data_IF_292305360712
#
_entry.id   IF_292305360712
#
_cell.length_a   1.000
_cell.length_b   1.000
_cell.length_c   1.000
_cell.angle_alpha   90.00
_cell.angle_beta   90.00
_cell.angle_gamma   90.00
#
_symmetry.space_group_name_H-M   'P 1'
#
loop_
_entity.id
_entity.type
_entity.pdbx_description
1 polymer ?
#
# COMPACT_ATOMS: atom_id res chain seq x y z
N UNK A 1 17.37 20.29 -5.85
CA UNK A 1 16.88 19.10 -5.17
C UNK A 1 15.64 18.03 -5.90
N UNK A 2 16.14 17.06 -6.22
CA UNK A 2 14.95 16.09 -6.85
C UNK A 2 14.26 15.68 -5.72
N UNK A 3 13.02 15.41 -5.72
CA UNK A 3 12.14 15.14 -4.44
C UNK A 3 12.49 13.25 -4.59
N UNK A 4 12.70 13.30 -3.66
CA UNK A 4 12.89 11.77 -3.19
C UNK A 4 12.10 10.76 -3.37
N UNK A 5 12.16 9.92 -4.55
CA UNK A 5 10.84 9.24 -5.08
C UNK A 5 10.66 7.96 -4.26
N UNK A 6 8.91 8.98 -3.76
CA UNK A 6 8.18 7.77 -2.05
C UNK A 6 8.57 6.61 -3.08
N UNK A 7 8.76 5.43 -2.35
CA UNK A 7 8.73 4.21 -2.57
C UNK A 7 7.77 3.36 -2.30
N UNK A 8 6.98 3.16 -3.81
CA UNK A 8 5.82 2.22 -3.19
C UNK A 8 5.82 0.62 -3.14
N UNK A 9 5.05 0.64 -2.34
CA UNK A 9 4.85 -1.43 -1.87
C UNK A 9 3.60 -1.09 -1.99
N UNK A 10 3.02 -2.53 -3.07
CA UNK A 10 2.30 -2.98 -2.78
C UNK A 10 2.15 -4.47 -2.03
N UNK A 11 1.10 -4.30 -1.51
CA UNK A 11 0.97 -5.89 -0.56
C UNK A 11 -0.74 -6.61 -1.23
N UNK A 12 -0.13 -7.86 -1.97
CA UNK A 12 -1.38 -8.49 -2.40
C UNK A 12 -1.26 -9.52 -0.99
N UNK A 13 -2.40 -10.09 -0.67
CA UNK A 13 -3.19 -11.08 0.23
C UNK A 13 -4.20 -11.83 0.03
N UNK A 14 -4.83 -12.59 0.34
CA UNK A 14 -5.94 -13.18 0.42
C UNK A 14 -6.69 -12.59 1.92
N UNK A 15 -7.73 -12.22 1.92
CA UNK A 15 -8.10 -11.04 2.80
C UNK A 15 -8.72 -11.63 4.12
N UNK A 16 -9.91 -12.83 3.71
CA UNK A 16 -10.41 -13.52 5.14
C UNK A 16 -9.77 -14.07 5.74
N UNK A 17 -9.97 -13.77 7.13
CA UNK A 17 -9.06 -14.59 8.21
C UNK A 17 -7.72 -13.64 8.58
N UNK A 18 -7.42 -12.33 8.63
CA UNK A 18 -6.20 -11.97 8.39
C UNK A 18 -6.21 -10.82 8.63
N UNK A 19 -7.32 -9.94 8.56
CA UNK A 19 -7.64 -8.77 8.43
C UNK A 19 -6.92 -7.54 9.03
N UNK A 20 -6.80 -7.84 10.67
CA UNK A 20 -6.26 -7.24 11.74
C UNK A 20 -4.39 -7.58 11.11
N UNK A 21 -4.17 -8.88 11.03
CA UNK A 21 -2.75 -8.66 10.29
C UNK A 21 -2.52 -8.01 9.21
N UNK A 22 -3.27 -7.38 8.27
CA UNK A 22 -3.37 -6.39 7.21
C UNK A 22 -3.14 -5.13 7.43
N UNK A 23 -3.96 -4.98 8.76
CA UNK A 23 -4.40 -3.38 9.28
C UNK A 23 -2.80 -3.38 9.87
N UNK A 24 -2.05 -3.96 10.47
CA UNK A 24 -0.83 -3.87 11.09
C UNK A 24 0.16 -3.76 10.34
N UNK A 25 0.30 -4.50 9.14
CA UNK A 25 1.08 -4.30 7.82
C UNK A 25 1.57 -2.64 7.24
N UNK A 26 -0.19 -2.59 7.23
CA UNK A 26 -0.64 -1.56 6.41
C UNK A 26 -0.18 -0.15 7.55
N UNK A 27 -0.35 -0.32 8.87
CA UNK A 27 -0.09 0.85 9.83
C UNK A 27 1.80 1.26 10.03
N UNK A 28 2.18 -0.24 9.70
CA UNK A 28 3.61 -0.22 9.92
C UNK A 28 4.21 0.69 9.08
N UNK A 29 3.80 -0.17 7.84
CA UNK A 29 4.53 0.70 6.39
C UNK A 29 4.27 2.13 5.99
N UNK A 30 3.27 2.71 6.48
CA UNK A 30 2.91 4.08 6.39
C UNK A 30 3.40 4.36 7.11
N UNK A 31 3.98 4.57 8.83
CA UNK A 31 4.61 5.06 9.74
C UNK A 31 6.27 5.02 9.66
N UNK A 32 6.51 3.92 8.42
CA UNK A 32 7.73 4.05 7.83
C UNK A 32 8.27 5.06 6.46
N UNK A 33 7.15 5.53 6.37
CA UNK A 33 6.80 6.92 5.41
C UNK A 33 6.69 6.13 4.12
N UNK A 34 6.90 5.31 3.18
CA UNK A 34 6.13 4.52 2.20
C UNK A 34 4.61 4.75 1.45
N UNK A 35 4.85 5.34 0.59
CA UNK A 35 3.22 4.73 0.01
C UNK A 35 2.79 3.20 -0.30
N UNK A 36 1.82 3.04 0.38
CA UNK A 36 1.38 1.62 0.43
C UNK A 36 0.16 1.49 -0.57
N UNK A 37 0.33 0.69 -0.86
CA UNK A 37 -0.91 0.23 -2.08
C UNK A 37 -1.53 -1.04 -1.44
N UNK A 38 -2.50 -1.67 -1.38
CA UNK A 38 -3.34 -2.61 -0.55
C UNK A 38 -4.69 -3.20 -1.03
N UNK A 39 -4.63 -4.59 -1.37
CA UNK A 39 -5.84 -4.66 -2.23
C UNK A 39 -7.14 -4.67 -1.00
N UNK A 40 -6.62 -5.12 0.38
CA UNK A 40 -7.74 -4.52 1.30
C UNK A 40 -8.49 -3.47 1.74
N UNK A 41 -7.36 -2.30 0.95
CA UNK A 41 -7.60 -1.32 1.65
C UNK A 41 -8.06 -0.42 0.50
N UNK A 42 -8.19 -0.44 -0.76
CA UNK A 42 -9.12 -0.51 -2.21
C UNK A 42 -8.53 -0.86 -3.26
N UNK A 43 -9.05 -0.28 -4.33
CA UNK A 43 -8.55 -0.77 -5.82
C UNK A 43 -7.22 0.26 -5.93
N UNK A 44 -6.52 -0.31 -6.67
CA UNK A 44 -5.30 0.31 -7.15
C UNK A 44 -5.84 1.79 -8.36
N UNK A 45 -5.09 2.87 -8.64
CA UNK A 45 -5.18 3.75 -9.20
C UNK A 45 -4.90 3.29 -10.63
N UNK A 46 -5.94 3.56 -11.71
CA UNK A 46 -5.45 3.04 -12.99
C UNK A 46 -5.09 4.06 -13.19
N UNK A 47 -3.72 4.47 -13.86
CA UNK A 47 -3.78 5.56 -14.88
C UNK A 47 -3.53 5.04 -16.41
N UNK A 48 -4.25 5.52 -17.10
CA UNK A 48 -5.10 5.65 -18.31
C UNK A 48 -3.81 6.73 -19.08
N UNK A 49 -2.78 6.57 -19.02
CA UNK A 49 -2.32 7.26 -20.00
C UNK A 49 -2.51 6.82 -21.39
N UNK A 50 -3.66 7.34 -21.75
CA UNK A 50 -3.42 7.33 -23.54
C UNK A 50 -2.87 9.05 -23.99
#
# INVERSE_FOLDING_TARGET
MSPALKQIILVSSTVYGIEELLERIYTLLTAFGYEVWMSHKGTMPVFSDQ
#
